data_IF_502581952724
#
_entry.id   IF_502581952724
#
_cell.length_a   1.000
_cell.length_b   1.000
_cell.length_c   1.000
_cell.angle_alpha   90.00
_cell.angle_beta   90.00
_cell.angle_gamma   90.00
#
_symmetry.space_group_name_H-M   'P 1'
#
loop_
_entity.id
_entity.type
_entity.pdbx_description
1 polymer ?
#
# COMPACT_ATOMS: atom_id res chain seq x y z
N UNK A 1 13.55 14.69 23.40
CA UNK A 1 13.24 13.73 23.82
C UNK A 1 12.40 12.63 22.17
N UNK A 2 13.66 12.40 21.75
CA UNK A 2 13.97 11.67 20.80
C UNK A 2 12.82 10.35 20.81
N UNK A 3 11.76 10.20 19.98
CA UNK A 3 11.07 9.14 20.11
C UNK A 3 11.45 7.77 19.10
N UNK A 4 12.47 6.93 20.02
CA UNK A 4 12.58 6.12 19.62
C UNK A 4 11.54 5.31 19.38
N UNK A 5 10.83 5.11 18.21
CA UNK A 5 9.83 3.99 17.61
C UNK A 5 10.88 3.09 16.87
N UNK A 6 10.80 2.09 16.84
CA UNK A 6 11.59 0.64 16.69
C UNK A 6 10.62 0.23 15.34
N UNK A 7 10.28 1.27 14.02
CA UNK A 7 9.57 0.30 13.23
C UNK A 7 10.23 0.90 11.69
N UNK A 8 11.77 0.70 10.96
CA UNK A 8 12.41 1.24 10.52
C UNK A 8 12.74 -0.06 9.28
N UNK A 9 11.47 -1.04 8.87
CA UNK A 9 11.15 -1.40 7.82
C UNK A 9 10.13 -1.27 7.22
N UNK A 10 9.54 -0.16 7.56
CA UNK A 10 8.40 0.53 6.43
C UNK A 10 8.99 1.16 5.53
N UNK A 11 9.26 0.33 4.02
CA UNK A 11 9.48 1.38 3.42
C UNK A 11 9.14 3.00 3.03
N UNK A 12 9.68 3.93 2.50
CA UNK A 12 9.29 5.43 2.33
C UNK A 12 8.00 5.19 1.29
N UNK A 13 7.41 3.98 0.61
CA UNK A 13 6.12 4.23 -0.20
C UNK A 13 5.11 3.40 0.49
N UNK A 14 5.73 2.51 1.60
CA UNK A 14 4.44 1.93 2.29
C UNK A 14 4.41 2.92 3.58
N UNK A 15 5.41 3.72 3.86
CA UNK A 15 4.58 5.35 4.27
C UNK A 15 3.83 6.18 4.11
N UNK A 16 3.83 6.63 2.64
CA UNK A 16 3.02 6.92 2.23
C UNK A 16 1.68 6.74 1.48
N UNK A 17 1.82 5.30 1.46
CA UNK A 17 0.62 4.45 1.25
C UNK A 17 -0.37 4.80 3.07
N UNK A 18 0.23 4.48 4.16
CA UNK A 18 -0.26 4.67 5.10
C UNK A 18 -0.67 5.78 5.65
N UNK A 19 0.04 6.89 4.92
CA UNK A 19 -0.63 8.60 5.19
C UNK A 19 -1.82 8.48 4.41
N UNK A 20 -1.83 7.88 3.07
CA UNK A 20 -3.43 8.21 2.22
C UNK A 20 -4.19 7.81 2.91
N UNK A 21 -4.15 6.36 3.39
CA UNK A 21 -5.17 5.63 4.23
C UNK A 21 -5.47 6.50 5.38
N UNK A 22 -5.09 6.71 5.61
CA UNK A 22 -5.01 7.87 7.77
C UNK A 22 -5.66 9.10 6.87
N UNK A 23 -5.20 9.87 5.77
CA UNK A 23 -5.87 11.09 5.21
C UNK A 23 -7.51 10.67 4.74
N UNK A 24 -7.40 9.54 4.36
CA UNK A 24 -8.79 8.75 3.39
C UNK A 24 -9.82 8.60 4.60
N UNK A 25 -9.54 8.18 5.88
CA UNK A 25 -10.24 7.74 6.97
C UNK A 25 -10.45 8.83 7.92
N UNK A 26 -9.76 9.79 7.94
CA UNK A 26 -9.76 11.11 8.93
C UNK A 26 -9.70 10.59 10.09
N UNK A 27 -9.29 9.57 10.82
CA UNK A 27 -8.72 8.89 11.81
C UNK A 27 -7.74 9.73 12.06
N UNK A 28 -8.13 10.01 13.77
CA UNK A 28 -6.57 10.79 14.46
C UNK A 28 -5.48 9.73 15.14
N UNK A 29 -5.49 8.41 14.68
CA UNK A 29 -4.69 7.05 15.20
C UNK A 29 -3.94 6.80 13.88
N UNK A 30 -2.80 6.50 13.85
CA UNK A 30 -2.08 5.82 12.65
C UNK A 30 -2.30 4.24 12.42
N UNK A 31 -3.48 4.46 11.33
CA UNK A 31 -4.25 3.39 10.48
C UNK A 31 -3.30 3.13 9.85
N UNK A 32 -2.51 1.76 9.93
CA UNK A 32 -2.05 1.23 8.79
C UNK A 32 -2.62 0.74 7.72
N UNK A 33 -2.65 0.08 6.33
CA UNK A 33 -2.93 -0.31 5.60
C UNK A 33 -3.76 -1.83 6.23
N UNK A 34 -2.88 -2.55 6.96
CA UNK A 34 -3.16 -3.77 7.61
C UNK A 34 -4.86 -3.97 8.54
N UNK A 35 -5.00 -2.21 8.90
CA UNK A 35 -6.35 -2.23 9.97
C UNK A 35 -7.50 -1.92 8.87
N UNK A 36 -7.10 -0.93 8.23
CA UNK A 36 -7.78 -0.84 6.52
C UNK A 36 -8.26 -1.63 6.08
N UNK A 37 -7.52 -2.81 5.89
CA UNK A 37 -7.88 -4.03 4.95
C UNK A 37 -8.96 -5.06 5.70
N UNK A 38 -7.99 -4.89 7.17
CA UNK A 38 -9.61 -5.61 8.17
C UNK A 38 -10.80 -4.66 8.34
N UNK A 39 -10.67 -3.67 8.43
CA UNK A 39 -12.11 -2.85 8.28
C UNK A 39 -12.66 -2.73 6.92
N UNK A 40 -12.26 -3.16 5.84
CA UNK A 40 -12.78 -3.28 4.95
C UNK A 40 -13.01 -4.89 4.68
N UNK A 41 -12.60 -5.87 5.81
CA UNK A 41 -13.51 -6.81 5.86
C UNK A 41 -15.07 -6.49 6.38
N UNK A 42 -15.30 -5.73 7.58
CA UNK A 42 -16.06 -5.66 8.20
C UNK A 42 -17.10 -4.67 7.32
N UNK A 43 -16.45 -3.90 7.06
CA UNK A 43 -17.11 -2.60 6.14
C UNK A 43 -16.85 -2.56 5.27
N UNK A 44 -17.98 -1.73 3.98
CA UNK A 44 -17.42 -0.77 2.61
C UNK A 44 -16.71 -0.10 2.67
N UNK A 45 -16.14 -0.20 1.66
CA UNK A 45 -15.14 1.20 1.21
C UNK A 45 -15.76 2.66 1.48
N UNK A 46 -17.05 2.51 1.08
CA UNK A 46 -17.61 3.66 0.88
C UNK A 46 -18.15 4.32 2.35
N UNK A 47 -18.25 3.54 3.05
CA UNK A 47 -18.74 3.77 4.60
C UNK A 47 -17.16 3.70 5.25
N UNK A 48 -16.02 3.43 4.69
CA UNK A 48 -15.20 3.02 5.35
C UNK A 48 -14.58 5.21 4.85
N UNK A 49 -14.67 5.61 4.00
CA UNK A 49 -13.61 6.66 2.97
C UNK A 49 -14.81 7.32 2.77
N UNK A 50 -16.44 7.46 2.31
CA UNK A 50 -17.22 7.95 2.03
C UNK A 50 -17.01 8.74 1.02
N UNK A 51 -16.98 10.38 1.17
CA UNK A 51 -16.44 11.13 -0.42
C UNK A 51 -14.90 11.23 -0.53
N UNK A 52 -14.10 10.48 0.27
CA UNK A 52 -12.66 10.37 -0.28
C UNK A 52 -12.10 9.22 -0.18
N UNK A 53 -13.48 8.38 -1.27
CA UNK A 53 -12.89 7.27 -1.83
C UNK A 53 -12.52 7.44 -2.98
N UNK A 54 -13.14 8.91 -3.63
CA UNK A 54 -12.76 8.89 -5.23
C UNK A 54 -11.10 10.11 -5.18
N UNK A 55 -11.13 10.63 -3.71
CA UNK A 55 -9.48 11.22 -4.13
C UNK A 55 -8.52 9.77 -3.32
N UNK A 56 -8.98 8.82 -2.97
CA UNK A 56 -8.30 7.31 -2.39
C UNK A 56 -7.96 7.39 -4.13
N UNK A 57 -8.81 6.71 -5.01
CA UNK A 57 -8.45 6.30 -6.48
C UNK A 57 -7.45 7.03 -7.01
N UNK A 58 -7.68 8.57 -6.73
CA UNK A 58 -6.65 9.24 -7.25
C UNK A 58 -5.21 9.67 -6.84
N UNK A 59 -5.45 9.22 -5.62
CA UNK A 59 -3.92 9.10 -4.85
C UNK A 59 -2.73 7.93 -5.06
N UNK A 60 -3.79 6.81 -5.11
CA UNK A 60 -3.24 5.69 -5.13
C UNK A 60 -1.94 5.41 -6.39
N UNK A 61 -2.40 6.44 -7.50
CA UNK A 61 -1.48 5.80 -8.83
C UNK A 61 0.40 7.08 -8.14
N UNK A 62 0.04 7.51 -7.45
CA UNK A 62 1.04 8.11 -6.77
C UNK A 62 1.91 7.62 -5.79
N UNK A 63 1.20 6.75 -5.60
CA UNK A 63 2.99 5.43 -4.33
C UNK A 63 3.36 4.61 -5.30
N UNK A 64 4.74 4.59 -5.35
CA UNK A 64 5.40 3.61 -6.16
C UNK A 64 5.72 1.88 -5.55
N UNK A 65 4.21 1.69 -6.07
CA UNK A 65 4.11 -0.03 -5.69
C UNK A 65 5.30 -1.02 -6.16
N UNK A 66 5.85 -0.70 -7.13
CA UNK A 66 6.99 -1.24 -7.65
C UNK A 66 8.63 -0.88 -6.72
N UNK A 67 8.74 -0.07 -5.86
CA UNK A 67 9.36 0.18 -4.95
C UNK A 67 9.35 -0.05 -3.53
N UNK A 68 7.69 -0.59 -3.30
CA UNK A 68 7.75 -1.76 -2.17
C UNK A 68 7.87 -3.22 -2.14
N UNK A 69 8.68 -3.44 -0.72
CA UNK A 69 9.24 -4.63 -0.64
C UNK A 69 7.67 -5.98 -1.32
N UNK A 70 8.61 -7.13 -2.40
CA UNK A 70 7.64 -8.01 -2.28
C UNK A 70 6.19 -8.56 -1.50
N UNK A 71 7.62 -9.00 -0.28
CA UNK A 71 6.32 -9.15 0.58
C UNK A 71 5.08 -8.21 1.23
N UNK A 72 5.63 -7.72 1.38
CA UNK A 72 4.39 -6.17 1.48
C UNK A 72 3.30 -6.56 0.09
N UNK A 73 3.88 -6.45 -0.93
CA UNK A 73 3.13 -6.35 -2.41
C UNK A 73 2.17 -7.46 -2.05
N UNK A 74 2.69 -8.74 -1.91
CA UNK A 74 2.02 -9.99 -1.42
C UNK A 74 1.04 -9.95 -0.47
N UNK A 75 1.24 -9.24 0.18
CA UNK A 75 0.12 -8.98 1.47
C UNK A 75 -0.74 -8.53 0.75
N UNK A 76 -0.68 -7.21 0.74
CA UNK A 76 -1.43 -6.44 0.02
C UNK A 76 -2.28 -6.93 -1.40
N UNK A 77 -1.74 -7.81 -2.24
CA UNK A 77 -2.53 -8.37 -3.03
C UNK A 77 -3.35 -9.96 -2.41
N UNK A 78 -3.45 -10.13 -1.40
CA UNK A 78 -4.04 -11.09 -0.71
C UNK A 78 -5.01 -10.62 0.16
N UNK A 79 -4.98 -9.34 0.14
CA UNK A 79 -5.98 -8.21 1.60
C UNK A 79 -6.83 -8.05 0.79
N UNK A 80 -8.54 -7.89 1.48
CA UNK A 80 -9.38 -7.11 1.14
C UNK A 80 -9.53 -6.25 0.34
N UNK A 81 -8.27 -5.13 0.25
CA UNK A 81 -8.54 -4.07 -0.49
C UNK A 81 -8.31 -4.10 -2.39
N UNK A 82 -7.80 -5.36 -2.40
CA UNK A 82 -7.85 -5.69 -3.63
C UNK A 82 -9.27 -5.75 -4.19
N UNK A 83 -10.11 -6.41 -3.31
CA UNK A 83 -11.56 -6.59 -4.20
C UNK A 83 -12.64 -5.64 -3.97
N UNK A 84 -12.26 -4.47 -3.09
CA UNK A 84 -12.93 -3.35 -2.93
C UNK A 84 -12.61 -2.15 -3.91
N UNK A 85 -11.27 -1.94 -4.33
CA UNK A 85 -10.28 -1.23 -5.13
C UNK A 85 -9.88 -1.66 -6.37
N UNK A 86 -10.68 -1.45 -7.32
CA UNK A 86 -9.93 -2.27 -8.75
C UNK A 86 -8.68 -1.68 -9.21
N UNK A 87 -8.20 -0.36 -8.98
CA UNK A 87 -7.37 0.26 -9.24
C UNK A 87 -5.77 -0.05 -8.67
N UNK A 88 -6.69 -0.69 -7.07
CA UNK A 88 -5.14 -0.90 -6.46
C UNK A 88 -4.62 -2.48 -6.96
N UNK A 89 -5.75 -3.31 -7.50
CA UNK A 89 -5.48 -4.69 -7.86
C UNK A 89 -4.50 -4.33 -9.03
N UNK A 90 -4.42 -3.91 -10.10
CA UNK A 90 -4.02 -3.60 -11.22
C UNK A 90 -2.46 -2.48 -10.67
N UNK A 91 -2.08 -1.74 -9.67
CA UNK A 91 -1.28 -1.40 -9.08
C UNK A 91 0.04 -2.05 -8.79
N UNK A 92 -1.04 -3.19 -7.38
CA UNK A 92 -0.40 -4.17 -6.79
C UNK A 92 0.33 -5.13 -7.49
N UNK A 93 -0.44 -5.53 -8.18
CA UNK A 93 0.15 -6.87 -9.60
C UNK A 93 1.27 -6.14 -10.93
N UNK A 94 1.06 -4.50 -10.65
CA UNK A 94 2.22 -4.07 -11.50
C UNK A 94 3.67 -4.10 -10.68
N UNK A 95 3.61 -4.09 -9.21
CA UNK A 95 4.28 -3.57 -8.04
C UNK A 95 4.87 -5.16 -8.21
N UNK A 96 4.39 -6.32 -8.20
CA UNK A 96 4.63 -7.28 -7.86
C UNK A 96 5.49 -7.91 -9.17
N UNK A 97 4.91 -7.56 -9.92
CA UNK A 97 5.43 -8.11 -11.60
C UNK A 97 6.78 -7.01 -11.50
N UNK A 98 7.17 -6.13 -11.44
CA UNK A 98 8.15 -5.08 -11.27
C UNK A 98 9.39 -5.51 -10.53
N UNK A 99 9.10 -6.24 -9.05
CA UNK A 99 9.51 -6.44 -8.08
C UNK A 99 10.31 -8.14 -8.65
N UNK A 100 9.62 -8.85 -9.27
CA UNK A 100 9.63 -10.31 -10.07
C UNK A 100 10.93 -9.63 -10.89
N UNK A 101 10.41 -8.91 -12.18
CA UNK A 101 11.49 -8.66 -12.78
C UNK A 101 12.97 -7.89 -12.54
N UNK A 102 12.67 -7.21 -12.24
CA UNK A 102 14.25 -6.29 -10.90
C UNK A 102 14.88 -7.55 -10.58
N UNK A 103 14.41 -8.46 -10.05
CA UNK A 103 15.11 -9.78 -9.05
C UNK A 103 16.03 -10.39 -10.24
N UNK A 104 15.10 -10.49 -11.61
CA UNK A 104 15.56 -11.44 -12.46
C UNK A 104 16.68 -10.62 -13.59
N UNK A 105 17.14 -9.62 -12.93
CA UNK A 105 17.86 -8.81 -13.33
C UNK A 105 19.49 -8.91 -12.74
N UNK A 106 20.06 -10.54 -13.01
CA UNK A 106 21.47 -10.31 -12.86
C UNK A 106 22.34 -9.40 -13.12
N UNK A 107 22.58 -8.84 -12.63
CA UNK A 107 23.78 -7.42 -12.96
C UNK A 107 25.31 -9.00 -13.18
N UNK A 108 25.53 -8.80 -14.24
CA UNK A 108 26.60 -9.48 -14.81
C UNK A 108 26.92 -8.69 -16.05
N UNK A 109 27.14 -7.41 -15.94
CA UNK A 109 28.18 -6.55 -16.64
C UNK A 109 29.22 -6.57 -15.48
N UNK A 110 29.90 -7.83 -15.56
CA UNK A 110 31.75 -7.34 -15.04
C UNK A 110 32.31 -8.23 -15.25
N UNK A 111 33.04 -8.85 -16.48
CA UNK A 111 34.28 -8.68 -16.86
C UNK A 111 34.80 -9.44 -17.78
#
# INVERSE_FOLDING_TARGET
MVLQHQDLTVTSEERVLNAIFMWCMRDKELCGWEVVAELLALSTPELLFGDRLQSLNNLLPFVRFPLMPYDLLKKLGQSNLRRHVPIFDDLVREGISYAEFGSLRPGNDQK
#
